data_IF_801103454897
#
_entry.id   IF_801103454897
#
_cell.length_a   1.000
_cell.length_b   1.000
_cell.length_c   1.000
_cell.angle_alpha   90.00
_cell.angle_beta   90.00
_cell.angle_gamma   90.00
#
_symmetry.space_group_name_H-M   'P 1'
#
loop_
_entity.id
_entity.type
_entity.pdbx_description
1 polymer ?
#
# COMPACT_ATOMS: atom_id res chain seq x y z
N UNK A 1 10.99 -21.07 -10.21
CA UNK A 1 10.24 -21.32 -8.75
C UNK A 1 10.04 -19.87 -8.85
N UNK A 2 9.06 -19.93 -7.56
CA UNK A 2 8.64 -17.95 -7.08
C UNK A 2 9.25 -17.99 -5.83
N UNK A 3 9.71 -16.74 -5.27
CA UNK A 3 9.63 -16.17 -4.28
C UNK A 3 8.50 -15.49 -3.95
N UNK A 4 7.50 -15.25 -3.27
CA UNK A 4 6.69 -14.04 -2.40
C UNK A 4 7.08 -13.61 -1.48
N UNK A 5 6.84 -12.50 -1.55
CA UNK A 5 7.18 -11.51 -0.03
C UNK A 5 5.91 -10.44 0.26
N UNK A 6 5.74 -10.20 1.59
CA UNK A 6 4.66 -9.29 1.82
C UNK A 6 5.20 -7.88 1.76
N UNK A 7 4.26 -7.49 1.89
CA UNK A 7 4.05 -5.45 2.04
C UNK A 7 2.95 -5.21 3.19
N UNK A 8 3.25 -4.72 4.73
CA UNK A 8 2.39 -4.92 5.58
C UNK A 8 1.61 -3.38 4.93
N UNK A 9 0.38 -3.23 5.88
CA UNK A 9 -0.77 -2.23 5.49
C UNK A 9 -1.48 -1.88 4.38
N UNK A 10 -2.08 -0.91 4.16
CA UNK A 10 -2.61 -0.01 2.78
C UNK A 10 -1.29 -0.07 1.53
N UNK A 11 -1.35 -0.51 0.54
CA UNK A 11 -0.69 -0.85 -0.62
C UNK A 11 0.04 1.13 -0.60
N UNK A 12 -0.99 2.09 -0.41
CA UNK A 12 0.05 3.08 -0.63
C UNK A 12 1.08 3.55 0.69
N UNK A 13 1.15 2.43 2.12
CA UNK A 13 2.03 2.98 2.39
C UNK A 13 3.12 1.90 2.41
N UNK A 14 2.31 0.47 2.42
CA UNK A 14 3.71 -0.81 2.79
C UNK A 14 4.22 -1.17 1.52
N UNK A 15 3.50 -1.23 0.03
CA UNK A 15 4.09 -1.79 -0.98
C UNK A 15 4.79 -0.42 -2.00
N UNK A 16 3.94 0.74 -1.54
CA UNK A 16 4.78 2.01 -1.95
C UNK A 16 6.69 2.37 -1.17
N UNK A 17 7.27 1.88 0.21
CA UNK A 17 8.21 1.61 0.20
C UNK A 17 8.67 0.42 -0.02
N UNK A 18 8.09 -0.36 -0.12
CA UNK A 18 8.61 -2.02 -0.35
C UNK A 18 9.47 -1.52 -2.12
N UNK A 19 8.34 -0.87 -2.80
CA UNK A 19 9.00 -0.92 -3.98
C UNK A 19 10.00 0.38 -4.12
N UNK A 20 9.68 1.70 -3.65
CA UNK A 20 10.38 2.63 -3.59
C UNK A 20 12.16 2.46 -2.36
N UNK A 21 11.85 1.63 -1.54
CA UNK A 21 12.78 1.90 -0.77
C UNK A 21 13.26 -0.08 -1.27
N UNK A 22 12.63 -0.64 -0.38
CA UNK A 22 13.53 -2.17 -0.75
C UNK A 22 14.04 -2.49 -2.06
N UNK A 23 13.01 -2.07 -3.10
CA UNK A 23 13.38 -2.79 -4.30
C UNK A 23 14.45 -2.14 -4.63
N UNK A 24 14.62 -0.60 -4.65
CA UNK A 24 15.74 -0.18 -4.54
C UNK A 24 17.09 -0.72 -4.36
N UNK A 25 16.95 -0.79 -2.95
CA UNK A 25 18.07 -0.67 -1.81
C UNK A 25 18.85 -2.20 -2.36
N UNK A 26 17.75 -3.35 -2.46
CA UNK A 26 18.21 -4.82 -2.84
C UNK A 26 18.30 -5.11 -4.36
N UNK A 27 18.34 -4.11 -5.32
CA UNK A 27 18.16 -4.50 -6.74
C UNK A 27 16.61 -5.39 -7.40
N UNK A 28 15.95 -5.38 -6.45
CA UNK A 28 14.51 -6.45 -6.60
C UNK A 28 13.97 -6.20 -7.81
N UNK A 29 13.11 -6.55 -8.67
CA UNK A 29 12.19 -6.29 -9.59
C UNK A 29 11.56 -7.42 -9.39
N UNK A 30 10.02 -6.59 -9.09
CA UNK A 30 9.04 -8.10 -8.95
C UNK A 30 8.31 -7.95 -10.63
N UNK A 31 8.19 -9.18 -10.63
CA UNK A 31 7.05 -9.65 -12.01
C UNK A 31 5.91 -9.44 -11.82
N UNK A 32 4.89 -9.80 -10.55
CA UNK A 32 3.81 -9.23 -10.49
C UNK A 32 3.09 -9.00 -9.02
N UNK A 33 2.34 -8.45 -8.92
CA UNK A 33 1.75 -7.41 -7.59
C UNK A 33 0.56 -8.01 -7.25
N UNK A 34 0.42 -9.10 -5.94
CA UNK A 34 -0.67 -9.16 -6.08
C UNK A 34 -1.21 -8.44 -4.76
N UNK A 35 -2.98 -7.57 -5.45
CA UNK A 35 -3.34 -6.95 -4.29
C UNK A 35 -4.60 -7.24 -3.91
N UNK A 36 -4.38 -7.58 -2.32
CA UNK A 36 -5.24 -8.16 -1.71
C UNK A 36 -6.75 -7.36 -0.93
N UNK A 37 -8.00 -7.15 -1.66
CA UNK A 37 -9.24 -7.16 -1.37
C UNK A 37 -9.84 -7.75 -0.66
N UNK A 38 -10.77 -6.75 0.48
CA UNK A 38 -12.12 -6.97 0.85
C UNK A 38 -13.12 -6.46 0.89
N UNK A 39 -14.44 -7.19 0.55
CA UNK A 39 -15.76 -6.83 1.17
C UNK A 39 -15.84 -5.58 1.70
N UNK A 40 -15.28 -6.09 3.10
CA UNK A 40 -15.83 -5.23 4.38
C UNK A 40 -14.63 -4.06 4.30
N UNK A 41 -13.94 -4.25 3.75
CA UNK A 41 -13.02 -2.68 3.76
C UNK A 41 -13.94 -1.42 2.36
N UNK A 42 -14.16 -2.53 1.58
CA UNK A 42 -15.31 -1.58 0.24
C UNK A 42 -16.24 -1.17 0.76
N UNK A 43 -16.64 -1.76 1.89
CA UNK A 43 -18.21 -1.14 2.48
C UNK A 43 -18.01 -0.50 3.89
N UNK A 44 -16.38 0.17 4.04
CA UNK A 44 -15.91 0.46 4.93
C UNK A 44 -15.63 1.69 4.46
N UNK A 45 -15.12 2.02 3.41
CA UNK A 45 -15.12 2.85 2.50
C UNK A 45 -15.90 3.58 2.05
N UNK A 46 -17.27 3.12 1.81
CA UNK A 46 -18.47 3.32 1.50
C UNK A 46 -19.35 3.73 2.49
N UNK A 47 -18.91 4.22 3.55
CA UNK A 47 -19.29 4.87 4.67
C UNK A 47 -20.43 3.81 5.88
N UNK A 48 -20.08 2.52 5.52
CA UNK A 48 -20.80 1.52 6.23
C UNK A 48 -19.64 1.36 8.22
N UNK A 49 -20.57 1.50 8.92
CA UNK A 49 -20.19 1.50 10.32
C UNK A 49 -19.76 0.09 10.42
N UNK A 50 -18.63 -0.23 10.94
CA UNK A 50 -18.41 -1.16 11.66
C UNK A 50 -19.12 -2.35 12.28
N UNK A 51 -20.07 -1.90 12.61
CA UNK A 51 -21.33 -3.07 13.00
C UNK A 51 -21.99 -3.35 12.09
N UNK A 52 -21.89 -2.71 10.87
CA UNK A 52 -23.23 -3.37 10.08
C UNK A 52 -22.23 -3.79 8.93
N UNK A 53 -20.93 -4.60 8.95
CA UNK A 53 -20.24 -4.87 7.89
C UNK A 53 -20.56 -6.32 7.17
N UNK A 54 -21.48 -6.93 8.25
CA UNK A 54 -21.87 -8.26 8.03
C UNK A 54 -23.18 -8.44 7.42
N UNK A 55 -24.41 -6.98 7.17
CA UNK A 55 -25.20 -7.01 6.56
C UNK A 55 -24.62 -6.91 4.63
N UNK A 56 -25.68 -7.32 3.62
CA UNK A 56 -25.61 -6.82 2.57
C UNK A 56 -25.55 -5.64 2.18
N UNK A 57 -24.62 -5.29 1.52
CA UNK A 57 -24.78 -3.44 0.72
C UNK A 57 -24.18 -3.66 -0.74
N UNK A 58 -24.11 -3.76 -1.31
CA UNK A 58 -23.59 -3.64 -2.47
C UNK A 58 -23.20 -2.45 -2.84
N UNK A 59 -24.67 -1.45 -2.88
CA UNK A 59 -24.14 0.09 -3.05
C UNK A 59 -22.90 0.68 -2.05
N UNK A 60 -22.90 0.08 -0.65
CA UNK A 60 -21.89 0.60 -0.07
C UNK A 60 -20.22 0.35 -1.02
N UNK A 61 -20.52 -1.20 -1.52
CA UNK A 61 -19.28 -1.42 -2.21
C UNK A 61 -18.85 -0.82 -3.31
N UNK A 62 -19.88 -0.80 -4.32
CA UNK A 62 -19.44 -0.08 -5.41
C UNK A 62 -19.42 1.70 -4.86
N UNK A 63 -20.01 2.26 -3.82
CA UNK A 63 -19.09 3.30 -3.51
C UNK A 63 -18.04 3.64 -2.83
N UNK A 64 -17.49 2.38 -2.64
CA UNK A 64 -16.16 1.98 -1.86
C UNK A 64 -14.79 1.71 -2.44
N UNK A 65 -14.77 1.12 -3.78
CA UNK A 65 -14.68 0.73 -5.25
C UNK A 65 -13.63 1.37 -5.41
N UNK A 66 -13.22 2.97 -5.76
CA UNK A 66 -12.65 3.83 -5.72
C UNK A 66 -11.52 4.02 -4.97
N UNK A 67 -11.35 3.63 -4.10
CA UNK A 67 -10.37 3.44 -2.76
C UNK A 67 -9.33 2.19 -3.29
N UNK A 68 -10.37 0.79 -4.02
CA UNK A 68 -9.39 0.07 -4.43
C UNK A 68 -8.76 0.40 -6.04
N UNK A 69 -9.70 0.98 -6.61
CA UNK A 69 -8.81 1.63 -7.73
C UNK A 69 -8.31 2.83 -7.54
N UNK A 70 -7.96 3.49 -6.52
CA UNK A 70 -7.00 4.66 -6.36
C UNK A 70 -5.64 3.14 -5.95
N UNK A 71 -5.46 2.19 -5.20
CA UNK A 71 -4.26 1.25 -5.20
C UNK A 71 -3.91 0.26 -6.67
N UNK A 72 -5.09 0.39 -7.18
CA UNK A 72 -4.45 -0.03 -8.55
C UNK A 72 -3.66 0.62 -8.84
N UNK A 73 -4.16 1.67 -9.48
CA UNK A 73 -2.72 3.29 -10.34
C UNK A 73 -1.90 3.30 -9.79
N UNK A 74 -1.80 3.25 -8.67
CA UNK A 74 -0.97 3.68 -7.60
C UNK A 74 0.09 2.23 -8.37
N UNK A 75 -0.37 1.18 -7.99
CA UNK A 75 0.66 -0.05 -7.98
C UNK A 75 1.29 -0.28 -9.62
N UNK A 76 0.39 0.09 -10.30
CA UNK A 76 0.82 -0.37 -11.81
C UNK A 76 1.17 1.17 -12.31
N UNK A 77 1.75 2.13 -11.64
CA UNK A 77 2.65 3.56 -11.85
C UNK A 77 4.32 2.77 -11.76
N UNK A 78 4.33 1.73 -11.13
CA UNK A 78 5.39 1.49 -10.89
C UNK A 78 5.66 0.08 -11.81
N UNK A 79 5.27 0.50 -13.34
CA UNK A 79 5.74 -0.55 -14.35
C UNK A 79 5.59 -2.28 -14.11
N UNK A 80 4.53 -2.94 -12.67
CA UNK A 80 4.19 -4.23 -12.33
C UNK A 80 2.39 -4.40 -12.57
N UNK A 81 2.73 -5.60 -13.23
CA UNK A 81 1.18 -6.42 -13.57
C UNK A 81 1.00 -6.42 -11.94
N UNK A 82 -0.63 -5.90 -11.97
CA UNK A 82 -1.14 -6.18 -11.07
C UNK A 82 -2.74 -7.17 -11.09
N UNK A 83 -2.33 -7.90 -10.22
CA UNK A 83 -4.04 -9.10 -10.18
C UNK A 83 -4.38 -8.75 -8.62
N UNK A 84 -5.68 -8.72 -8.00
CA UNK A 84 -6.23 -8.33 -7.01
C UNK A 84 -6.98 -9.63 -6.46
N UNK A 85 -6.46 -10.22 -5.16
CA UNK A 85 -6.66 -11.08 -4.59
C UNK A 85 -8.28 -10.58 -3.83
N UNK A 86 -9.15 -11.37 -4.12
CA UNK A 86 -10.50 -10.73 -3.29
C UNK A 86 -10.57 -11.69 -1.74
N UNK A 87 -9.73 -11.62 -1.39
CA UNK A 87 -10.48 -12.58 0.09
C UNK A 87 -11.56 -12.36 0.91
N UNK A 88 -12.17 -13.46 0.76
CA UNK A 88 -13.40 -13.82 0.77
C UNK A 88 -13.66 -14.34 1.99
N UNK A 89 -14.80 -13.64 2.57
CA UNK A 89 -15.40 -13.86 4.28
C UNK A 89 -16.68 -14.57 4.04
N UNK A 90 -17.38 -14.93 5.41
CA UNK A 90 -18.36 -16.05 5.16
C UNK A 90 -19.53 -15.34 4.94
N UNK A 91 -19.44 -13.91 5.24
CA UNK A 91 -20.58 -13.25 5.19
C UNK A 91 -20.56 -12.15 4.25
N UNK A 92 -19.59 -12.46 2.62
CA UNK A 92 -19.53 -11.63 1.59
C UNK A 92 -20.51 -12.39 0.82
N UNK A 93 -21.64 -11.07 0.44
CA UNK A 93 -22.31 -12.13 -0.23
C UNK A 93 -21.37 -12.41 -1.93
N UNK A 94 -22.58 -13.17 -2.84
CA UNK A 94 -21.79 -13.44 -4.16
C UNK A 94 -22.23 -11.60 -5.45
N UNK A 95 -23.11 -11.10 -4.64
CA UNK A 95 -23.65 -9.69 -5.48
C UNK A 95 -22.29 -8.97 -4.79
N UNK A 96 -21.73 -8.72 -3.67
CA UNK A 96 -21.15 -7.68 -3.45
C UNK A 96 -19.29 -8.33 -4.02
N UNK A 97 -19.58 -9.61 -3.88
CA UNK A 97 -18.25 -9.89 -4.39
C UNK A 97 -18.39 -9.48 -6.16
N UNK A 98 -19.02 -9.87 -6.96
CA UNK A 98 -19.09 -9.31 -8.18
C UNK A 98 -19.06 -8.29 -8.31
N UNK A 99 -19.47 -6.78 -7.46
CA UNK A 99 -19.61 -5.85 -7.46
C UNK A 99 -18.13 -5.10 -7.29
N UNK A 100 -17.06 -6.38 -6.95
CA UNK A 100 -15.75 -5.65 -6.55
C UNK A 100 -14.83 -5.94 -8.00
N UNK A 101 -15.48 -7.16 -8.43
CA UNK A 101 -14.76 -7.95 -9.79
C UNK A 101 -15.32 -7.47 -11.02
N UNK A 102 -16.47 -6.73 -10.88
CA UNK A 102 -17.12 -5.44 -12.16
C UNK A 102 -16.17 -4.50 -12.46
N UNK A 103 -15.71 -3.68 -11.02
CA UNK A 103 -15.39 -2.38 -10.56
C UNK A 103 -13.34 -2.68 -11.68
N UNK A 104 -12.61 -4.14 -10.88
CA UNK A 104 -11.77 -4.55 -11.34
C UNK A 104 -11.63 -4.24 -12.43
N UNK A 105 -12.67 -5.00 -13.75
CA UNK A 105 -12.53 -5.24 -14.94
C UNK A 105 -12.51 -3.82 -15.68
N UNK A 106 -13.20 -3.25 -14.96
CA UNK A 106 -13.23 -1.59 -15.61
C UNK A 106 -12.19 -1.06 -16.00
N UNK A 107 -11.35 -1.08 -14.69
CA UNK A 107 -9.79 -0.53 -14.17
C UNK A 107 -8.67 -1.33 -15.13
N UNK A 108 -9.24 -2.20 -15.95
CA UNK A 108 -8.40 -3.27 -16.74
C UNK A 108 -7.29 -4.11 -15.90
N UNK A 109 -7.69 -4.53 -14.47
CA UNK A 109 -7.57 -5.67 -13.89
C UNK A 109 -8.22 -7.16 -13.25
N UNK A 110 -7.41 -7.99 -13.17
CA UNK A 110 -8.26 -8.70 -12.44
C UNK A 110 -8.57 -9.34 -11.42
N UNK A 111 -9.73 -9.52 -10.82
CA UNK A 111 -9.89 -9.68 -9.23
C UNK A 111 -10.60 -11.13 -9.44
N UNK A 112 -9.37 -12.07 -8.27
CA UNK A 112 -10.02 -13.50 -8.36
C UNK A 112 -10.24 -13.70 -6.91
N UNK A 113 -11.57 -14.00 -6.55
CA UNK A 113 -11.68 -14.56 -5.50
C UNK A 113 -11.10 -15.95 -4.58
N UNK A 114 -10.43 -15.61 -3.61
CA UNK A 114 -9.64 -16.40 -3.00
C UNK A 114 -10.27 -16.96 -1.38
N UNK A 115 -10.46 -18.07 -1.29
CA UNK A 115 -11.07 -18.42 -0.21
C UNK A 115 -10.72 -19.71 0.94
N UNK A 116 -9.22 -19.02 1.09
CA UNK A 116 -8.01 -19.93 1.55
C UNK A 116 -8.28 -19.89 2.92
N UNK A 117 -9.42 -19.24 3.52
CA UNK A 117 -10.02 -19.28 5.13
C UNK A 117 -11.05 -20.71 5.56
N UNK A 118 -11.36 -20.60 3.94
CA UNK A 118 -12.75 -21.93 4.30
C UNK A 118 -11.98 -23.50 4.26
N UNK A 119 -11.30 -23.11 2.81
CA UNK A 119 -10.88 -24.32 2.04
C UNK A 119 -9.53 -24.38 1.69
N UNK A 120 -8.72 -23.70 2.48
CA UNK A 120 -7.36 -24.17 3.02
C UNK A 120 -6.80 -24.03 1.51
N UNK A 121 -5.54 -24.60 0.91
CA UNK A 121 -4.92 -24.04 -0.11
C UNK A 121 -5.39 -24.37 -1.37
N UNK A 122 -6.56 -25.14 -1.45
CA UNK A 122 -7.53 -25.39 -2.45
C UNK A 122 -7.96 -23.94 -2.82
N UNK A 123 -8.62 -23.02 -2.13
CA UNK A 123 -9.45 -21.82 -2.38
C UNK A 123 -8.44 -20.59 -3.14
N UNK A 124 -6.78 -20.81 -3.09
CA UNK A 124 -6.41 -20.05 -3.42
C UNK A 124 -5.75 -20.98 -5.06
N UNK A 125 -6.38 -22.04 -5.29
CA UNK A 125 -5.19 -22.37 -6.46
C UNK A 125 -5.79 -21.53 -7.93
N UNK A 126 -6.61 -20.87 -8.12
CA UNK A 126 -7.18 -20.44 -9.00
C UNK A 126 -6.29 -18.77 -9.38
N UNK A 127 -6.00 -18.21 -8.36
CA UNK A 127 -5.07 -16.88 -8.06
C UNK A 127 -4.00 -17.24 -7.95
N UNK A 128 -2.93 -18.32 -7.64
CA UNK A 128 -2.15 -19.31 -7.31
C UNK A 128 -1.41 -19.31 -9.25
N UNK A 129 -2.62 -19.86 -9.85
CA UNK A 129 -2.21 -20.50 -10.99
C UNK A 129 -2.15 -18.61 -12.24
N UNK A 130 -3.04 -17.91 -12.04
CA UNK A 130 -3.48 -16.82 -13.06
C UNK A 130 -1.98 -15.60 -12.29
N UNK A 131 -1.58 -15.94 -11.31
CA UNK A 131 0.10 -14.93 -10.34
C UNK A 131 0.99 -15.67 -11.22
N UNK A 132 1.08 -16.61 -11.08
CA UNK A 132 2.40 -17.84 -12.02
C UNK A 132 2.41 -17.16 -13.49
N UNK A 133 0.76 -17.21 -14.18
CA UNK A 133 1.05 -17.06 -15.51
C UNK A 133 1.40 -15.21 -15.63
N UNK A 134 1.02 -14.60 -15.04
CA UNK A 134 1.21 -13.19 -15.12
C UNK A 134 2.99 -12.87 -14.91
N UNK A 135 3.42 -13.24 -13.91
CA UNK A 135 4.76 -13.55 -13.64
C UNK A 135 5.80 -13.84 -14.83
N UNK A 136 5.31 -14.88 -15.75
CA UNK A 136 5.80 -15.87 -16.42
C UNK A 136 6.10 -15.36 -17.93
N UNK A 137 4.93 -14.35 -17.93
CA UNK A 137 4.81 -13.59 -19.13
C UNK A 137 5.81 -12.96 -19.20
N UNK A 138 6.48 -11.82 -17.97
CA UNK A 138 8.06 -11.12 -18.30
C UNK A 138 7.36 -9.92 -18.74
N UNK A 139 5.97 -9.41 -18.73
CA UNK A 139 5.63 -8.06 -19.17
C UNK A 139 5.90 -7.06 -17.67
N UNK A 140 6.78 -7.18 -17.20
CA UNK A 140 6.85 -5.94 -15.96
C UNK A 140 8.46 -5.09 -16.32
N UNK A 141 7.62 -4.17 -16.18
CA UNK A 141 9.10 -2.91 -16.26
C UNK A 141 8.71 -2.20 -15.34
N UNK A 142 9.15 -2.38 -13.95
CA UNK A 142 9.30 -1.98 -12.56
C UNK A 142 10.49 -0.54 -13.34
N UNK A 143 9.52 0.62 -12.25
CA UNK A 143 10.83 1.64 -11.91
C UNK A 143 10.01 2.60 -10.71
N UNK A 144 10.96 2.83 -9.76
CA UNK A 144 10.83 3.92 -8.86
C UNK A 144 10.31 4.65 -9.20
N UNK A 145 9.50 5.47 -8.44
CA UNK A 145 8.66 6.68 -9.13
C UNK A 145 9.00 7.94 -8.99
N UNK A 146 10.16 7.79 -8.53
CA UNK A 146 11.65 9.01 -8.70
C UNK A 146 12.81 8.57 -8.63
N UNK A 147 13.53 9.09 -9.19
CA UNK A 147 15.21 8.71 -9.54
C UNK A 147 15.82 9.39 -8.18
N UNK A 148 17.29 8.44 -8.31
CA UNK A 148 17.89 8.53 -7.01
C UNK A 148 18.40 10.10 -6.87
N UNK A 149 18.80 10.74 -7.59
CA UNK A 149 19.07 12.03 -7.98
C UNK A 149 18.12 13.41 -7.67
N UNK A 150 16.95 13.37 -7.34
CA UNK A 150 15.98 14.10 -7.03
C UNK A 150 16.45 14.89 -5.94
N UNK A 151 15.90 15.95 -5.34
CA UNK A 151 16.30 16.56 -4.43
C UNK A 151 14.60 15.86 -3.29
N UNK A 152 15.85 15.49 -1.89
CA UNK A 152 15.05 15.45 -0.82
C UNK A 152 13.64 15.49 -0.72
N UNK A 153 12.96 17.10 -0.89
CA UNK A 153 11.84 18.05 -0.76
C UNK A 153 10.83 17.50 -2.04
N UNK A 154 11.67 17.47 -3.29
CA UNK A 154 10.84 16.60 -4.84
C UNK A 154 10.40 15.54 -4.37
N UNK A 155 11.04 14.43 -3.71
CA UNK A 155 10.79 12.96 -3.63
C UNK A 155 9.57 13.37 -2.94
N UNK A 156 9.26 13.81 -1.39
CA UNK A 156 8.38 13.80 -0.71
C UNK A 156 6.93 14.53 -1.48
N UNK A 157 7.15 15.31 -2.64
CA UNK A 157 6.16 16.17 -3.09
C UNK A 157 5.39 15.07 -4.26
N UNK A 158 6.37 14.17 -4.60
CA UNK A 158 6.38 13.18 -5.72
C UNK A 158 5.63 12.25 -4.84
N UNK A 159 5.79 11.79 -4.10
CA UNK A 159 5.11 10.54 -2.99
C UNK A 159 3.52 11.21 -2.84
N UNK A 160 3.45 12.29 -2.21
CA UNK A 160 2.52 13.21 -1.81
C UNK A 160 1.37 13.34 -3.53
N UNK A 161 2.29 13.88 -4.25
CA UNK A 161 0.71 14.10 -5.57
C UNK A 161 0.54 12.64 -6.13
N UNK A 162 1.68 11.59 -6.44
CA UNK A 162 1.39 10.43 -7.32
C UNK A 162 0.90 9.28 -6.66
N UNK A 163 0.88 9.30 -5.49
CA UNK A 163 0.28 8.02 -4.57
C UNK A 163 -0.93 8.68 -3.95
N UNK A 164 -0.36 9.41 -2.80
CA UNK A 164 -1.76 10.34 -2.28
C UNK A 164 -2.59 10.93 -3.10
N UNK A 165 -2.25 11.64 -4.09
CA UNK A 165 -3.28 12.63 -4.70
C UNK A 165 -4.00 13.46 -3.85
N UNK A 166 -2.72 13.94 -3.02
CA UNK A 166 -2.52 15.23 -2.55
C UNK A 166 -2.43 16.23 -3.93
N UNK A 167 -2.96 17.79 -2.91
CA UNK A 167 -2.39 18.60 -3.99
C UNK A 167 -0.72 19.48 -3.38
N UNK A 168 -0.11 19.14 -2.61
CA UNK A 168 0.71 19.25 -1.83
C UNK A 168 1.45 18.98 -1.29
N UNK A 169 2.55 18.72 -0.50
CA UNK A 169 2.79 18.30 0.97
C UNK A 169 3.85 19.86 1.26
N UNK A 170 3.24 19.82 2.65
CA UNK A 170 3.33 21.03 3.31
C UNK A 170 4.32 20.81 4.13
N UNK A 171 5.87 21.87 4.22
CA UNK A 171 6.93 21.63 4.83
C UNK A 171 7.64 22.94 5.50
N UNK A 172 7.70 23.54 6.42
CA UNK A 172 8.19 24.59 6.78
C UNK A 172 9.15 24.55 6.48
N UNK A 173 10.40 26.21 7.09
CA UNK A 173 11.70 26.69 6.54
C UNK A 173 12.56 25.90 6.83
N UNK A 174 12.12 25.53 8.25
CA UNK A 174 13.43 24.49 9.02
C UNK A 174 13.52 22.90 8.39
N UNK A 175 12.43 22.50 8.01
CA UNK A 175 12.16 21.54 7.17
C UNK A 175 12.84 21.39 6.63
N UNK A 176 12.64 21.99 5.29
CA UNK A 176 13.36 22.45 3.84
C UNK A 176 14.85 22.78 4.03
N UNK A 177 15.38 23.70 4.99
CA UNK A 177 16.34 23.66 5.18
C UNK A 177 17.31 22.30 6.04
N UNK A 178 16.81 22.04 6.89
CA UNK A 178 17.37 20.72 7.12
C UNK A 178 17.59 19.12 6.23
N UNK A 179 16.39 19.59 5.05
CA UNK A 179 16.80 18.57 3.98
C UNK A 179 17.71 19.19 3.31
N UNK A 180 17.89 20.47 2.66
CA UNK A 180 19.15 20.74 2.28
C UNK A 180 20.05 20.76 3.05
N UNK A 181 20.55 20.47 3.92
CA UNK A 181 22.04 20.44 4.77
C UNK A 181 22.46 18.36 4.66
N UNK A 182 21.23 17.92 4.65
CA UNK A 182 21.36 16.30 4.36
C UNK A 182 21.74 16.39 2.93
N UNK A 183 21.53 16.80 2.27
CA UNK A 183 21.51 16.73 0.71
C UNK A 183 23.31 17.37 0.52
N UNK A 184 23.73 18.14 1.38
CA UNK A 184 25.16 18.72 1.40
C UNK A 184 25.95 17.65 1.78
N UNK A 185 25.45 17.25 3.27
CA UNK A 185 26.11 15.53 3.51
C UNK A 185 26.52 14.73 3.12
N UNK A 186 25.73 14.94 1.72
CA UNK A 186 25.75 13.27 0.47
C UNK A 186 24.66 12.25 0.66
N UNK A 187 23.98 12.56 1.69
CA UNK A 187 22.12 12.43 1.88
C UNK A 187 21.19 12.29 0.75
N UNK A 188 21.18 13.29 -0.06
CA UNK A 188 20.64 13.33 -1.40
C UNK A 188 19.38 12.64 -1.56
N UNK A 189 20.81 11.57 -2.38
CA UNK A 189 20.43 10.07 -2.88
C UNK A 189 19.50 9.45 -2.54
N UNK A 190 19.31 9.09 -0.67
CA UNK A 190 18.70 8.43 0.00
C UNK A 190 17.12 8.65 -0.48
N UNK A 191 16.03 7.45 -0.32
CA UNK A 191 14.37 7.27 -0.60
C UNK A 191 14.25 7.60 0.61
N UNK A 192 12.80 7.74 0.13
CA UNK A 192 11.81 8.59 1.35
C UNK A 192 10.81 7.47 1.71
N UNK A 193 10.77 7.74 3.27
CA UNK A 193 9.48 6.95 4.10
C UNK A 193 8.82 7.98 4.87
N UNK A 194 7.55 7.70 4.43
CA UNK A 194 6.22 8.70 4.34
C UNK A 194 5.49 7.96 5.79
N UNK A 195 5.75 8.83 6.58
CA UNK A 195 4.87 8.49 8.10
C UNK A 195 3.57 9.18 8.66
N UNK A 196 2.84 8.23 8.52
CA UNK A 196 0.82 8.64 8.32
C UNK A 196 0.12 7.96 8.58
N UNK A 197 -1.16 8.16 8.43
CA UNK A 197 -2.34 6.71 9.05
C UNK A 197 -2.46 6.33 8.13
N UNK A 198 -2.68 5.06 8.50
CA UNK A 198 -2.96 4.03 7.59
C UNK A 198 -4.47 3.89 7.26
N UNK A 199 -5.02 4.97 7.57
CA UNK A 199 -6.64 4.78 7.63
C UNK A 199 -7.27 5.36 6.18
N UNK A 200 -6.54 6.33 5.67
CA UNK A 200 -6.70 7.25 4.54
C UNK A 200 -5.54 7.86 3.77
N UNK A 201 -5.38 7.97 2.34
CA UNK A 201 -4.44 8.75 1.83
C UNK A 201 -4.50 9.53 2.37
N UNK A 202 -5.04 10.65 2.99
CA UNK A 202 -4.77 12.18 3.38
C UNK A 202 -3.71 11.82 4.84
N UNK A 203 -3.54 12.84 6.21
CA UNK A 203 -3.45 12.78 6.84
C UNK A 203 -4.76 12.40 8.02
N UNK A 204 -5.97 12.59 7.74
CA UNK A 204 -7.26 12.49 8.57
C UNK A 204 -8.18 10.81 8.27
N UNK A 205 -7.60 10.36 9.31
CA UNK A 205 -8.00 8.82 9.10
C UNK A 205 -9.35 8.84 8.75
N UNK A 206 -10.54 9.64 8.48
CA UNK A 206 -12.08 9.68 8.83
C UNK A 206 -12.41 10.50 7.38
N UNK A 207 -11.24 10.43 7.05
CA UNK A 207 -11.27 10.94 5.45
C UNK A 207 -10.79 9.71 4.41
N UNK A 208 -12.07 9.07 4.11
CA UNK A 208 -12.18 7.63 3.56
C UNK A 208 -12.22 7.80 1.98
N UNK A 209 -12.10 6.58 1.14
CA UNK A 209 -12.17 6.39 -0.03
C UNK A 209 -11.03 6.66 -0.72
N UNK A 210 -11.27 7.21 -1.82
CA UNK A 210 -10.39 7.90 -2.97
C UNK A 210 -10.13 9.40 -2.71
N UNK A 211 -10.00 10.41 -1.24
CA UNK A 211 -9.55 11.59 -1.41
C UNK A 211 -8.59 12.14 -2.40
N UNK A 212 -9.18 13.70 -2.71
CA UNK A 212 -8.28 14.17 -3.52
C UNK A 212 -8.21 15.80 -3.67
N UNK A 213 -7.36 17.15 -3.33
CA UNK A 213 -7.72 18.70 -3.08
C UNK A 213 -6.89 18.55 -1.33
N UNK A 214 -6.81 17.79 -1.22
CA UNK A 214 -6.25 17.61 0.38
C UNK A 214 -4.44 17.85 0.66
N UNK A 215 -4.17 18.26 1.47
CA UNK A 215 -2.63 18.81 1.77
C UNK A 215 -2.22 17.74 2.85
N UNK A 216 -0.24 17.42 2.73
CA UNK A 216 0.16 16.52 3.14
C UNK A 216 0.98 17.17 4.18
N UNK A 217 0.69 17.72 5.04
CA UNK A 217 1.78 18.55 6.51
C UNK A 217 2.50 17.63 6.78
N UNK A 218 3.99 18.02 6.54
CA UNK A 218 5.39 17.19 6.90
C UNK A 218 5.48 17.97 8.29
N UNK A 219 5.24 17.39 9.22
CA UNK A 219 6.00 18.26 10.90
C UNK A 219 7.35 18.22 11.34
N UNK A 220 7.67 16.77 10.57
CA UNK A 220 9.58 16.75 11.11
C UNK A 220 9.86 15.57 10.29
N UNK A 221 10.83 16.14 9.92
CA UNK A 221 12.17 15.10 9.45
C UNK A 221 12.88 13.83 9.94
N UNK A 222 13.49 12.66 9.65
CA UNK A 222 14.50 12.13 10.42
C UNK A 222 15.49 11.57 9.46
N UNK A 223 16.58 11.57 9.74
CA UNK A 223 17.69 10.40 9.11
C UNK A 223 17.50 9.02 9.36
N UNK A 224 17.69 8.30 9.09
CA UNK A 224 17.67 6.53 9.69
C UNK A 224 18.82 6.29 8.82
N UNK A 225 19.91 6.82 8.88
CA UNK A 225 21.22 6.47 7.73
C UNK A 225 21.69 5.24 8.11
N UNK A 226 21.49 4.33 8.85
CA UNK A 226 21.63 2.90 9.23
C UNK A 226 21.07 1.84 8.33
N UNK A 227 19.65 2.49 8.50
CA UNK A 227 18.62 2.05 7.43
C UNK A 227 19.06 2.09 5.77
N UNK A 228 19.14 3.96 5.85
CA UNK A 228 19.44 4.08 4.22
C UNK A 228 18.24 4.56 3.96
N UNK A 229 17.51 5.88 4.58
CA UNK A 229 16.39 6.03 4.49
C UNK A 229 15.68 7.07 5.00
N UNK A 230 15.57 8.51 4.60
CA UNK A 230 14.55 9.58 5.30
C UNK A 230 13.61 9.40 5.57
N UNK A 231 12.66 9.39 6.76
CA UNK A 231 11.50 9.50 7.61
C UNK A 231 10.69 10.99 7.29
N UNK A 232 10.13 11.28 6.91
CA UNK A 232 9.06 12.25 6.73
C UNK A 232 7.90 11.91 7.61
N UNK A 233 7.52 12.76 8.48
CA UNK A 233 6.15 12.62 9.74
C UNK A 233 5.90 13.20 9.37
N UNK A 234 4.29 12.91 8.68
CA UNK A 234 2.66 13.66 8.21
C UNK A 234 1.95 13.54 9.21
N UNK A 235 1.63 14.16 9.85
CA UNK A 235 -0.04 14.12 10.60
C UNK A 235 0.45 13.39 12.56
N UNK A 236 -0.80 13.32 12.90
CA UNK A 236 -0.42 11.95 13.82
C UNK A 236 -0.24 10.70 13.56
N UNK A 237 0.99 9.72 14.19
CA UNK A 237 1.07 8.57 13.92
C UNK A 237 1.17 7.81 15.08
N UNK A 238 1.12 6.72 15.23
CA UNK A 238 1.63 5.96 16.37
C UNK A 238 2.45 4.84 15.69
N UNK A 239 3.71 5.16 16.73
CA UNK A 239 4.86 4.59 16.30
C UNK A 239 4.74 3.29 16.81
N UNK A 240 5.49 2.41 16.32
CA UNK A 240 5.29 0.69 16.35
C UNK A 240 5.78 0.50 18.45
N UNK A 241 4.87 0.03 18.92
CA UNK A 241 5.74 -0.35 20.75
C UNK A 241 6.99 -0.73 20.67
N UNK A 242 7.81 -0.68 21.20
CA UNK A 242 9.40 -1.34 21.46
C UNK A 242 9.23 -2.81 21.73
N UNK A 243 10.05 -3.45 20.95
CA UNK A 243 9.85 -4.74 20.89
C UNK A 243 10.40 -5.63 22.40
N UNK A 244 9.45 -6.16 23.05
CA UNK A 244 9.47 -6.75 24.48
C UNK A 244 11.23 -7.10 24.77
N UNK A 245 11.58 -7.06 26.25
CA UNK A 245 13.26 -8.26 26.39
C UNK A 245 13.23 -9.75 25.69
N UNK A 246 11.61 -9.95 25.59
CA UNK A 246 11.89 -11.61 25.71
C UNK A 246 10.67 -11.68 24.31
N UNK A 247 11.88 -12.09 23.43
CA UNK A 247 10.86 -11.98 21.77
C UNK A 247 9.63 -12.71 21.95
N UNK A 248 8.62 -12.68 21.54
CA UNK A 248 7.55 -13.53 21.69
C UNK A 248 7.43 -15.17 20.60
N UNK A 249 9.34 -15.06 19.78
CA UNK A 249 9.70 -16.02 19.25
C UNK A 249 10.44 -17.09 20.46
N UNK A 250 10.89 -16.73 21.52
CA UNK A 250 11.28 -17.83 22.48
C UNK A 250 10.45 -18.82 23.16
N UNK A 251 9.29 -18.19 23.21
CA UNK A 251 7.68 -18.86 23.19
C UNK A 251 6.74 -19.71 22.48
N UNK A 252 7.24 -19.47 20.83
CA UNK A 252 6.56 -20.15 20.20
C UNK A 252 7.01 -21.58 20.09
N UNK A 253 6.10 -22.86 20.12
CA UNK A 253 6.42 -23.75 20.07
C UNK A 253 5.39 -24.53 19.23
N UNK A 254 5.92 -25.72 18.66
CA UNK A 254 5.07 -26.52 17.55
C UNK A 254 4.35 -27.26 18.69
N UNK A 255 3.11 -27.63 18.72
CA UNK A 255 2.69 -28.50 19.81
C UNK A 255 2.73 -29.85 18.90
N UNK A 256 2.91 -30.93 19.64
CA UNK A 256 2.79 -31.85 18.79
C UNK A 256 1.05 -32.35 18.72
#
# INVERSE_FOLDING_TARGET
DYVVTEAGFGADLGAEKFLNIKCRKAGLAPSAIVLVATVRAMKMNGGVAKNDLNNENVDAVKSGCPNLGRHIENLKSFGVPVVVAVNHFVKDTDAEVQAVQDYCAEMGTEAIVSKHWADGSVGSENLAKRVAEVADADEANFSPIYPDDMHLADKIQNICKNIYRADEAVMDKKILDQLKDWEGQGYGHLPVCMAKTQYSFSTDPNLRGAPTGHVIPVREVRISAGAGFIVAVCGEIMTMPGLPRHPAAETICINE
#
